data_IF_934924770211
#
_entry.id   IF_934924770211
#
_cell.length_a   1.000
_cell.length_b   1.000
_cell.length_c   1.000
_cell.angle_alpha   90.00
_cell.angle_beta   90.00
_cell.angle_gamma   90.00
#
_symmetry.space_group_name_H-M   'P 1'
#
loop_
_entity.id
_entity.type
_entity.pdbx_description
1 polymer ?
#
# COMPACT_ATOMS: atom_id res chain seq x y z
N UNK A 1 -19.59 30.30 32.69
CA UNK A 1 -20.25 31.31 31.50
C UNK A 1 -19.24 32.44 31.44
N UNK A 2 -18.93 32.02 29.68
CA UNK A 2 -18.10 33.09 29.11
C UNK A 2 -18.69 34.59 28.63
N UNK A 3 -18.49 35.46 28.66
CA UNK A 3 -18.89 36.39 28.14
C UNK A 3 -19.88 36.38 27.02
N UNK A 4 -20.75 36.89 26.10
CA UNK A 4 -21.74 36.63 24.88
C UNK A 4 -20.27 37.05 24.06
N UNK A 5 -19.55 37.64 23.84
CA UNK A 5 -18.61 38.07 22.95
C UNK A 5 -17.86 36.91 22.36
N UNK A 6 -17.35 36.19 23.59
CA UNK A 6 -16.71 35.06 23.06
C UNK A 6 -17.34 33.97 22.20
N UNK A 7 -18.80 33.51 23.11
CA UNK A 7 -19.32 32.70 22.37
C UNK A 7 -19.66 32.92 20.65
N UNK A 8 -19.79 34.41 20.59
CA UNK A 8 -20.01 34.15 19.14
C UNK A 8 -18.94 34.12 17.93
N UNK A 9 -17.67 34.85 18.69
CA UNK A 9 -16.26 34.08 17.93
C UNK A 9 -15.84 32.43 17.59
N UNK A 10 -16.39 31.40 18.96
CA UNK A 10 -16.15 30.40 19.16
C UNK A 10 -16.78 29.62 18.00
N UNK A 11 -17.65 29.97 17.94
CA UNK A 11 -19.23 28.62 17.28
C UNK A 11 -18.18 28.91 15.26
N UNK A 12 -17.82 30.34 14.76
CA UNK A 12 -17.57 29.70 13.62
C UNK A 12 -16.15 29.29 13.28
N UNK A 13 -15.10 29.73 14.12
CA UNK A 13 -14.02 29.19 14.80
C UNK A 13 -13.80 27.29 14.72
N UNK A 14 -14.80 27.07 15.43
CA UNK A 14 -15.39 25.60 15.28
C UNK A 14 -15.76 25.21 14.48
N UNK A 15 -17.00 25.21 13.32
CA UNK A 15 -16.90 25.29 11.95
C UNK A 15 -15.60 25.18 11.32
N UNK A 16 -14.46 25.93 11.06
CA UNK A 16 -13.28 25.76 10.87
C UNK A 16 -12.48 24.91 10.99
N UNK A 17 -12.80 25.01 12.12
CA UNK A 17 -11.78 23.67 13.06
C UNK A 17 -12.05 21.98 12.84
N UNK A 18 -13.71 21.76 12.09
CA UNK A 18 -14.33 21.25 11.93
C UNK A 18 -13.55 20.38 10.41
N UNK A 19 -13.72 21.87 9.37
CA UNK A 19 -12.94 21.19 8.38
C UNK A 19 -11.72 21.03 8.40
N UNK A 20 -10.97 21.70 9.19
CA UNK A 20 -9.87 21.22 9.51
C UNK A 20 -9.40 19.77 9.71
N UNK A 21 -10.78 19.04 10.49
CA UNK A 21 -10.46 17.84 11.36
C UNK A 21 -11.17 17.02 10.27
N UNK A 22 -12.25 16.83 9.29
CA UNK A 22 -12.40 16.26 8.13
C UNK A 22 -11.24 16.42 7.10
N UNK A 23 -10.44 17.53 6.92
CA UNK A 23 -9.41 17.08 6.05
C UNK A 23 -8.30 15.98 6.11
N UNK A 24 -7.79 16.59 7.80
CA UNK A 24 -6.79 15.62 8.12
C UNK A 24 -7.48 14.45 8.11
N UNK A 25 -8.65 14.25 8.87
CA UNK A 25 -8.74 12.81 8.86
C UNK A 25 -8.57 11.60 7.03
N UNK A 26 -9.28 12.46 6.62
CA UNK A 26 -9.70 12.02 5.06
C UNK A 26 -8.51 12.19 4.14
N UNK A 27 -7.50 12.96 4.70
CA UNK A 27 -6.45 13.07 3.84
C UNK A 27 -5.19 12.05 3.95
N UNK A 28 -4.07 11.86 3.65
CA UNK A 28 -2.50 11.33 3.71
C UNK A 28 -2.25 11.49 5.32
N UNK A 29 -2.43 12.64 6.01
CA UNK A 29 -2.08 13.29 7.17
C UNK A 29 -2.56 12.54 8.25
N UNK A 30 -3.59 11.99 7.79
CA UNK A 30 -4.61 10.96 9.32
C UNK A 30 -3.86 9.75 9.15
N UNK A 31 -2.65 9.54 8.72
CA UNK A 31 -1.27 8.27 8.98
C UNK A 31 -0.83 8.83 10.46
N UNK A 32 -0.56 10.57 10.62
CA UNK A 32 0.30 10.77 11.11
C UNK A 32 -0.26 11.40 12.72
N UNK A 33 -0.07 10.16 13.62
CA UNK A 33 -0.88 9.86 15.45
C UNK A 33 -0.52 11.47 15.62
N UNK A 34 0.35 12.37 15.48
CA UNK A 34 0.53 13.75 15.76
C UNK A 34 -0.75 14.56 15.30
N UNK A 35 -0.78 14.48 14.18
CA UNK A 35 -1.42 15.48 13.30
C UNK A 35 -3.20 14.87 13.62
N UNK A 36 -3.64 14.26 13.89
CA UNK A 36 -4.75 13.56 14.54
C UNK A 36 -5.10 14.11 15.69
N UNK A 37 -4.23 13.74 16.65
CA UNK A 37 -3.82 14.33 17.97
C UNK A 37 -4.18 15.89 18.03
N UNK A 38 -3.25 16.57 17.77
CA UNK A 38 -3.31 18.36 17.70
C UNK A 38 -5.41 19.06 16.89
N UNK A 39 -5.47 18.27 15.84
CA UNK A 39 -7.03 18.35 15.29
C UNK A 39 -8.07 18.22 15.86
N UNK A 40 -7.67 16.45 16.64
CA UNK A 40 -8.63 16.30 18.01
C UNK A 40 -8.85 17.67 18.98
N UNK A 41 -7.34 17.93 19.60
CA UNK A 41 -7.23 19.04 20.58
C UNK A 41 -7.77 20.19 20.39
N UNK A 42 -7.86 20.76 19.30
CA UNK A 42 -8.48 22.01 18.58
C UNK A 42 -9.88 21.92 19.19
N UNK A 43 -10.87 20.73 18.26
CA UNK A 43 -11.82 20.86 18.80
C UNK A 43 -12.38 20.64 20.09
N UNK A 44 -11.90 19.29 20.71
CA UNK A 44 -12.10 19.63 22.47
C UNK A 44 -11.72 20.72 22.95
N UNK A 45 -11.12 21.80 22.82
CA UNK A 45 -10.83 23.15 23.55
C UNK A 45 -11.85 23.90 23.09
N UNK A 46 -12.42 23.73 21.80
CA UNK A 46 -13.19 24.60 21.29
C UNK A 46 -14.98 23.77 21.59
N UNK A 47 -15.08 22.87 21.91
CA UNK A 47 -16.32 22.41 22.77
C UNK A 47 -16.02 22.31 24.15
N UNK A 48 -15.28 22.48 25.17
CA UNK A 48 -14.72 23.55 26.73
C UNK A 48 -15.00 24.81 26.60
N UNK A 49 -14.95 25.69 25.47
CA UNK A 49 -15.13 27.00 25.19
C UNK A 49 -16.31 27.02 24.77
N UNK A 50 -17.47 26.15 24.84
CA UNK A 50 -18.95 26.55 24.71
C UNK A 50 -19.51 25.87 22.98
N UNK A 51 -18.56 25.58 22.15
CA UNK A 51 -18.78 24.85 20.83
C UNK A 51 -19.12 23.67 21.33
N UNK A 52 -20.57 22.90 22.28
CA UNK A 52 -20.60 21.52 22.00
C UNK A 52 -21.40 20.61 21.29
N UNK A 53 -22.06 21.89 20.50
CA UNK A 53 -22.93 21.01 19.19
C UNK A 53 -21.17 20.62 18.08
N UNK A 54 -19.97 20.76 17.78
CA UNK A 54 -19.56 20.27 17.04
C UNK A 54 -18.65 19.25 17.48
N UNK A 55 -18.85 18.79 18.60
CA UNK A 55 -18.59 17.18 19.10
C UNK A 55 -19.41 16.25 18.55
N UNK A 56 -20.63 16.33 17.90
CA UNK A 56 -21.31 15.10 17.49
C UNK A 56 -20.69 14.66 15.71
N UNK A 57 -20.88 16.21 14.91
CA UNK A 57 -20.17 15.68 13.28
C UNK A 57 -18.46 15.19 13.54
N UNK A 58 -18.16 16.04 14.18
CA UNK A 58 -16.66 15.34 14.67
C UNK A 58 -16.54 13.63 14.89
N UNK A 59 -17.63 13.40 15.94
CA UNK A 59 -17.40 11.90 16.18
C UNK A 59 -17.98 10.78 15.16
N UNK A 60 -18.98 11.88 14.15
CA UNK A 60 -19.27 11.08 12.65
C UNK A 60 -18.12 10.43 11.98
N UNK A 61 -17.48 11.79 11.95
CA UNK A 61 -15.93 12.04 11.12
C UNK A 61 -15.07 10.42 11.47
N UNK A 62 -14.86 10.45 12.72
CA UNK A 62 -14.26 9.85 13.43
C UNK A 62 -14.27 8.34 13.42
N UNK A 63 -15.84 8.23 13.19
CA UNK A 63 -16.22 6.56 12.93
C UNK A 63 -15.80 6.60 11.58
N UNK A 64 -16.38 6.96 10.22
CA UNK A 64 -15.63 6.53 9.69
C UNK A 64 -13.85 6.54 8.91
N UNK A 65 -13.36 7.50 9.64
CA UNK A 65 -11.93 7.45 10.08
C UNK A 65 -11.64 5.68 10.54
N UNK A 66 -12.13 4.77 11.74
CA UNK A 66 -12.16 4.15 12.43
C UNK A 66 -12.35 2.99 11.32
N UNK A 67 -13.48 2.92 10.88
CA UNK A 67 -14.11 2.01 9.98
C UNK A 67 -13.25 2.00 8.81
N UNK A 68 -12.83 2.52 8.00
CA UNK A 68 -11.62 2.80 7.41
C UNK A 68 -10.59 1.74 7.53
N UNK A 69 -9.93 2.08 8.91
CA UNK A 69 -8.44 1.83 8.87
C UNK A 69 -8.75 0.84 9.37
N UNK A 70 -9.52 0.82 10.48
CA UNK A 70 -9.64 -0.50 11.54
C UNK A 70 -9.80 -2.08 10.48
N UNK A 71 -10.54 -2.24 9.44
CA UNK A 71 -10.89 -3.40 8.67
C UNK A 71 -9.95 -3.85 7.88
N UNK A 72 -9.17 -2.71 7.12
CA UNK A 72 -8.22 -2.74 5.76
C UNK A 72 -6.96 -2.95 6.09
N UNK A 73 -6.10 -2.34 7.29
CA UNK A 73 -4.86 -1.90 7.12
C UNK A 73 -4.38 -1.55 9.04
N UNK A 74 -4.95 -2.35 10.18
CA UNK A 74 -4.62 -1.97 11.39
C UNK A 74 -3.37 -2.37 11.66
N UNK A 75 -2.65 -2.93 11.59
CA UNK A 75 -1.41 -3.19 11.86
C UNK A 75 -0.41 -2.31 11.64
N UNK A 76 -0.32 -1.40 10.42
CA UNK A 76 1.02 -0.56 9.86
C UNK A 76 0.73 0.89 10.21
N UNK A 77 -0.85 1.21 11.46
CA UNK A 77 -1.56 2.94 11.66
C UNK A 77 -1.63 2.35 13.03
N UNK A 78 -1.51 1.32 13.98
CA UNK A 78 -2.00 0.82 15.16
C UNK A 78 -2.12 2.17 16.05
N UNK A 79 -0.70 3.50 15.97
CA UNK A 79 -0.54 4.47 16.86
C UNK A 79 -1.63 5.41 16.52
N UNK A 80 -1.73 5.77 15.27
CA UNK A 80 -3.12 6.91 14.78
C UNK A 80 -4.53 6.02 15.13
N UNK A 81 -4.52 4.91 15.40
CA UNK A 81 -6.03 4.45 15.45
C UNK A 81 -6.43 4.58 17.30
N UNK A 82 -5.18 4.32 17.92
CA UNK A 82 -4.98 4.72 19.45
C UNK A 82 -5.74 6.10 19.65
N UNK A 83 -4.85 6.86 19.08
CA UNK A 83 -4.93 8.85 19.41
C UNK A 83 -6.54 8.43 18.61
N UNK A 84 -7.02 7.87 17.77
CA UNK A 84 -8.49 8.24 17.37
C UNK A 84 -9.44 7.62 18.37
N UNK A 85 -9.55 6.10 18.93
CA UNK A 85 -10.37 5.50 20.08
C UNK A 85 -9.89 6.85 20.74
N UNK A 86 -8.75 6.98 21.55
CA UNK A 86 -8.83 8.05 23.11
C UNK A 86 -9.33 9.69 21.85
N UNK A 87 -9.04 9.91 21.24
CA UNK A 87 -10.73 11.05 20.63
C UNK A 87 -11.53 10.87 21.18
N UNK A 88 -11.87 9.56 20.47
CA UNK A 88 -13.30 9.15 20.86
C UNK A 88 -14.02 8.75 22.12
N UNK A 89 -13.64 8.81 22.93
CA UNK A 89 -13.26 8.88 24.47
C UNK A 89 -13.74 10.16 24.77
N UNK A 90 -12.76 10.85 24.65
CA UNK A 90 -12.88 12.38 24.84
C UNK A 90 -14.37 13.21 24.12
N UNK A 91 -14.21 12.57 23.16
CA UNK A 91 -15.78 13.38 22.67
C UNK A 91 -16.63 12.33 23.25
N UNK A 92 -16.80 10.90 24.03
CA UNK A 92 -17.96 10.18 24.32
C UNK A 92 -17.92 11.51 25.90
N UNK A 93 -16.67 11.62 26.73
CA UNK A 93 -17.11 12.62 27.52
C UNK A 93 -17.88 13.92 27.43
N UNK A 94 -17.56 14.50 26.32
CA UNK A 94 -17.90 15.75 25.64
C UNK A 94 -19.83 16.15 25.70
N UNK A 95 -20.02 14.78 25.62
CA UNK A 95 -21.72 14.41 24.68
C UNK A 95 -21.96 13.77 24.14
N UNK A 96 -20.71 13.23 23.12
CA UNK A 96 -21.33 12.19 21.86
C UNK A 96 -21.82 10.75 22.67
N UNK A 97 -22.64 10.32 23.08
CA UNK A 97 -23.01 9.63 24.12
C UNK A 97 -23.53 8.59 22.88
N UNK A 98 -24.02 8.81 21.54
CA UNK A 98 -24.50 8.40 20.39
C UNK A 98 -23.52 7.29 20.07
N UNK A 99 -22.03 7.66 20.09
CA UNK A 99 -20.70 7.09 19.44
C UNK A 99 -20.94 5.54 20.14
N UNK A 100 -21.38 5.59 21.70
CA UNK A 100 -20.99 3.96 22.13
C UNK A 100 -21.80 3.01 21.12
N UNK A 101 -22.89 3.01 20.63
CA UNK A 101 -23.69 1.69 20.19
C UNK A 101 -22.73 1.79 18.39
N UNK A 102 -22.51 2.14 17.80
CA UNK A 102 -21.35 2.33 16.48
C UNK A 102 -20.03 1.23 16.96
N UNK A 103 -19.60 2.38 17.88
CA UNK A 103 -18.18 2.10 18.94
C UNK A 103 -18.49 0.39 19.05
N UNK A 104 -19.74 -0.36 19.59
CA UNK A 104 -19.75 -1.33 20.15
C UNK A 104 -19.78 -2.09 19.22
N UNK A 105 -20.89 -1.99 18.41
CA UNK A 105 -20.98 -2.93 16.52
C UNK A 105 -20.07 -2.98 16.07
N UNK A 106 -19.28 -1.59 15.83
CA UNK A 106 -18.30 -2.37 15.45
C UNK A 106 -16.87 -3.06 16.40
N UNK A 107 -17.06 -3.17 17.38
CA UNK A 107 -15.94 -3.92 18.00
C UNK A 107 -16.28 -5.65 18.47
N UNK A 108 -17.85 -5.64 18.20
CA UNK A 108 -18.42 -7.04 18.23
C UNK A 108 -18.20 -7.69 16.75
N UNK A 109 -17.75 -6.89 15.60
CA UNK A 109 -18.01 -7.29 14.10
C UNK A 109 -16.34 -7.58 14.39
N UNK A 110 -15.45 -6.51 14.40
CA UNK A 110 -14.29 -6.77 14.74
C UNK A 110 -13.90 -8.14 15.39
N UNK A 111 -14.28 -7.91 16.80
CA UNK A 111 -13.79 -9.50 17.45
C UNK A 111 -14.31 -10.81 16.83
N UNK A 112 -15.53 -10.94 16.56
CA UNK A 112 -16.32 -11.92 14.96
C UNK A 112 -15.20 -12.13 13.66
N UNK A 113 -14.22 -10.96 13.42
CA UNK A 113 -13.58 -10.93 12.29
C UNK A 113 -12.46 -11.78 12.61
N UNK A 114 -11.84 -11.10 13.88
CA UNK A 114 -10.14 -11.28 14.09
C UNK A 114 -10.13 -12.34 14.98
N UNK A 115 -11.55 -13.07 15.46
CA UNK A 115 -11.13 -14.34 16.16
C UNK A 115 -11.16 -15.88 15.33
N UNK A 116 -11.73 -15.75 13.99
CA UNK A 116 -11.16 -16.35 12.61
C UNK A 116 -9.95 -16.54 12.36
N UNK A 117 -9.32 -15.49 12.80
CA UNK A 117 -7.70 -15.33 12.20
C UNK A 117 -6.32 -15.82 13.22
N UNK A 118 -6.92 -16.28 14.39
CA UNK A 118 -6.03 -16.41 15.29
C UNK A 118 -5.81 -17.81 15.40
N UNK A 119 -6.98 -18.57 15.16
CA UNK A 119 -7.25 -20.16 15.16
C UNK A 119 -6.18 -21.05 14.86
N UNK A 120 -5.72 -20.54 13.49
CA UNK A 120 -4.67 -21.35 12.63
C UNK A 120 -3.52 -21.27 12.97
N UNK A 121 -2.62 -20.68 13.72
CA UNK A 121 -1.46 -20.64 14.11
C UNK A 121 -1.17 -21.95 14.98
N UNK A 122 -0.74 -23.66 14.61
CA UNK A 122 -0.67 -24.68 15.30
C UNK A 122 1.00 -24.29 15.23
N UNK A 123 1.95 -23.88 16.08
CA UNK A 123 3.54 -24.21 15.61
C UNK A 123 3.76 -25.69 15.34
N UNK A 124 4.52 -25.61 14.12
CA UNK A 124 4.91 -26.80 14.15
C UNK A 124 6.32 -26.97 15.50
N UNK A 125 6.37 -28.11 16.09
CA UNK A 125 7.04 -28.31 16.67
C UNK A 125 8.46 -28.64 16.31
N UNK A 126 9.65 -27.82 16.82
CA UNK A 126 11.08 -28.23 16.86
C UNK A 126 11.77 -29.28 16.47
N UNK A 127 11.86 -30.05 15.97
CA UNK A 127 12.32 -30.96 15.57
C UNK A 127 14.15 -31.00 15.93
N UNK A 128 14.18 -31.72 17.06
CA UNK A 128 15.61 -31.83 17.48
C UNK A 128 16.63 -31.45 16.17
N UNK A 129 17.64 -30.73 16.33
CA UNK A 129 18.78 -30.70 15.40
C UNK A 129 19.68 -32.32 15.81
N UNK A 130 20.02 -33.02 15.18
CA UNK A 130 20.80 -34.04 15.81
C UNK A 130 22.70 -33.28 15.69
N UNK A 131 23.06 -34.11 17.38
CA UNK A 131 24.15 -34.14 17.84
C UNK A 131 25.51 -34.16 16.70
N UNK A 132 26.31 -33.28 17.33
CA UNK A 132 27.61 -33.01 16.86
C UNK A 132 28.33 -34.26 16.75
N UNK A 133 29.92 -34.49 15.90
CA UNK A 133 30.57 -35.91 15.68
C UNK A 133 31.43 -35.45 16.69
N UNK A 134 32.58 -36.29 17.07
CA UNK A 134 33.30 -36.37 18.26
C UNK A 134 35.15 -35.40 18.63
N UNK A 135 35.40 -35.24 19.75
CA UNK A 135 36.40 -34.74 19.86
C UNK A 135 37.51 -35.31 20.10
N UNK A 136 38.63 -35.33 19.58
CA UNK A 136 40.28 -35.75 19.87
C UNK A 136 41.37 -34.71 19.26
N UNK A 137 42.74 -34.94 19.56
CA UNK A 137 43.21 -34.31 21.15
C UNK A 137 44.37 -33.05 21.25
N UNK A 138 44.48 -32.61 22.17
CA UNK A 138 45.33 -31.45 22.18
C UNK A 138 46.93 -32.13 21.75
N UNK A 139 47.80 -31.53 21.01
CA UNK A 139 49.17 -31.10 21.64
C UNK A 139 49.56 -29.94 21.66
N UNK A 140 50.36 -29.19 22.07
CA UNK A 140 51.24 -28.36 22.75
C UNK A 140 52.04 -27.09 21.88
N UNK A 141 51.90 -26.24 21.88
CA UNK A 141 52.96 -24.97 22.37
C UNK A 141 53.36 -24.45 21.45
N UNK A 142 53.50 -23.07 21.55
CA UNK A 142 54.78 -21.76 20.90
C UNK A 142 53.65 -20.63 21.02
N UNK A 143 53.99 -19.75 22.09
CA UNK A 143 54.35 -18.38 22.02
C UNK A 143 55.60 -18.38 21.41
N UNK A 144 55.52 -17.34 20.38
CA UNK A 144 55.65 -15.60 20.87
C UNK A 144 55.38 -14.16 19.89
N UNK A 145 54.20 -13.54 19.91
CA UNK A 145 54.87 -11.93 19.46
C UNK A 145 55.26 -11.49 18.11
N UNK A 146 54.14 -10.53 18.39
CA UNK A 146 54.16 -9.52 17.05
C UNK A 146 53.24 -9.43 15.62
N UNK A 147 52.50 -8.65 15.60
CA UNK A 147 52.00 -7.72 14.42
C UNK A 147 51.04 -6.96 14.71
N UNK A 148 51.28 -5.93 14.67
CA UNK A 148 50.47 -4.54 15.19
C UNK A 148 49.89 -4.62 13.49
N UNK A 149 48.73 -4.56 13.13
CA UNK A 149 48.53 -4.38 11.51
C UNK A 149 46.72 -4.59 11.51
N UNK A 150 46.14 -3.92 11.14
CA UNK A 150 45.17 -3.61 10.52
C UNK A 150 43.91 -3.96 11.67
N UNK A 151 43.37 -2.77 12.44
CA UNK A 151 42.11 -2.10 12.71
C UNK A 151 41.11 -1.67 11.60
N UNK A 152 40.68 -2.76 10.99
CA UNK A 152 39.62 -2.36 10.03
C UNK A 152 38.39 -2.47 11.05
N UNK A 153 37.82 -1.27 11.99
CA UNK A 153 36.99 -0.82 12.48
C UNK A 153 35.47 -1.81 12.28
N UNK A 154 34.75 -1.84 13.41
CA UNK A 154 33.44 -2.78 13.54
C UNK A 154 32.60 -2.23 12.41
N UNK A 155 32.85 -1.57 11.64
CA UNK A 155 31.99 -1.00 10.40
C UNK A 155 31.55 -1.72 9.59
N UNK A 156 32.52 -2.95 9.08
CA UNK A 156 31.43 -4.46 8.27
C UNK A 156 30.90 -4.92 8.81
N UNK A 157 30.36 -5.58 9.84
CA UNK A 157 29.65 -5.96 10.99
C UNK A 157 28.68 -5.46 11.24
N UNK A 158 28.60 -3.88 11.24
CA UNK A 158 27.12 -3.67 10.94
C UNK A 158 26.84 -3.34 9.61
N UNK A 159 27.65 -3.51 8.78
CA UNK A 159 26.82 -3.15 6.81
C UNK A 159 26.67 -4.51 7.20
N UNK A 160 26.74 -5.28 7.63
CA UNK A 160 25.93 -7.40 7.51
C UNK A 160 24.85 -7.44 7.80
N UNK A 161 24.79 -6.72 9.40
CA UNK A 161 23.63 -6.58 9.80
C UNK A 161 22.55 -6.01 9.49
N UNK A 162 23.11 -4.91 8.94
CA UNK A 162 21.84 -4.01 8.50
C UNK A 162 21.43 -5.00 6.93
N UNK A 163 22.69 -5.29 6.43
CA UNK A 163 21.49 -5.71 4.81
C UNK A 163 20.51 -7.48 5.33
N UNK A 164 21.20 -8.19 6.47
CA UNK A 164 20.66 -9.17 7.03
C UNK A 164 19.22 -8.94 7.89
N UNK A 165 19.44 -7.78 8.15
CA UNK A 165 18.36 -7.04 8.77
C UNK A 165 17.55 -6.71 7.38
N UNK A 166 17.65 -6.15 6.49
CA UNK A 166 16.67 -5.80 5.14
C UNK A 166 16.19 -6.81 4.47
N UNK A 167 17.33 -7.90 4.12
CA UNK A 167 17.08 -9.05 3.45
C UNK A 167 16.12 -9.92 4.54
N UNK A 168 15.75 -9.98 5.57
CA UNK A 168 15.04 -10.76 6.79
C UNK A 168 13.48 -10.02 6.55
N UNK A 169 13.67 -8.54 6.32
CA UNK A 169 12.28 -8.04 6.49
C UNK A 169 11.23 -7.44 4.69
N UNK A 170 12.70 -7.94 3.70
CA UNK A 170 11.88 -8.24 2.77
C UNK A 170 11.46 -9.57 2.22
N UNK A 171 12.08 -10.53 3.03
CA UNK A 171 11.41 -12.27 3.27
C UNK A 171 9.95 -11.80 4.32
N UNK A 172 9.92 -11.75 4.65
CA UNK A 172 8.46 -11.25 5.73
C UNK A 172 7.50 -10.71 4.99
N UNK A 173 7.98 -9.40 4.20
CA UNK A 173 6.68 -9.01 3.16
C UNK A 173 6.56 -9.51 2.32
N UNK A 174 7.87 -10.47 1.69
CA UNK A 174 7.26 -11.46 0.75
C UNK A 174 6.22 -12.66 1.16
N UNK A 175 6.49 -13.32 2.22
CA UNK A 175 5.39 -14.11 2.72
C UNK A 175 4.25 -13.63 3.04
N UNK A 176 4.27 -12.66 4.04
CA UNK A 176 2.88 -11.70 3.97
C UNK A 176 2.12 -11.45 3.01
N UNK A 177 2.65 -11.56 1.61
CA UNK A 177 1.86 -11.15 0.14
C UNK A 177 1.34 -12.52 0.03
N UNK A 178 2.78 -13.69 -0.06
CA UNK A 178 1.85 -14.86 -0.02
C UNK A 178 0.36 -15.08 0.51
N UNK A 179 0.65 -14.50 2.23
CA UNK A 179 -0.10 -15.12 2.39
C UNK A 179 -1.45 -13.66 2.39
N UNK A 180 -0.89 -13.07 1.86
CA UNK A 180 -2.45 -12.07 1.43
C UNK A 180 -3.16 -12.30 0.04
N UNK A 181 -2.40 -12.88 -0.53
CA UNK A 181 -2.40 -13.92 -2.05
C UNK A 181 -3.49 -14.64 -1.77
N UNK A 182 -3.51 -15.64 -0.19
CA UNK A 182 -3.63 -16.89 -0.17
C UNK A 182 -4.83 -16.49 0.77
N UNK A 183 -5.34 -15.19 1.37
CA UNK A 183 -6.34 -15.23 2.28
C UNK A 183 -7.77 -14.21 1.24
N UNK A 184 -7.21 -13.87 -0.06
CA UNK A 184 -8.03 -13.58 -1.18
C UNK A 184 -9.10 -14.75 -0.87
N UNK A 185 -9.95 -14.69 -1.48
CA UNK A 185 -11.31 -15.83 -1.44
C UNK A 185 -10.29 -16.62 -2.83
N UNK A 186 -9.69 -17.84 -3.11
CA UNK A 186 -9.45 -18.07 -4.22
C UNK A 186 -10.33 -17.42 -5.37
N UNK A 187 -9.84 -16.96 -6.30
CA UNK A 187 -10.16 -16.90 -7.79
C UNK A 187 -10.31 -18.20 -8.21
N UNK A 188 -11.19 -19.11 -9.08
CA UNK A 188 -10.62 -19.73 -9.45
C UNK A 188 -9.92 -20.69 -10.27
N UNK A 189 -9.53 -21.62 -9.77
CA UNK A 189 -7.81 -22.08 -9.07
C UNK A 189 -7.34 -21.77 -11.21
N UNK A 190 -6.55 -21.23 -11.10
CA UNK A 190 -5.81 -21.14 -12.65
C UNK A 190 -6.22 -22.04 -13.58
N UNK A 191 -6.72 -22.39 -14.61
CA UNK A 191 -6.89 -23.83 -15.34
C UNK A 191 -5.58 -24.58 -15.97
N UNK A 192 -4.62 -25.02 -14.61
CA UNK A 192 -3.48 -25.76 -14.77
C UNK A 192 -2.96 -25.14 -16.38
N UNK A 193 -1.74 -25.26 -15.87
CA UNK A 193 -0.95 -24.66 -17.00
C UNK A 193 -1.04 -25.49 -18.47
N UNK A 194 -1.80 -24.72 -19.27
CA UNK A 194 -1.99 -25.25 -20.29
C UNK A 194 -0.28 -24.98 -21.25
N UNK A 195 -0.01 -26.46 -22.39
CA UNK A 195 1.06 -26.53 -22.29
C UNK A 195 1.24 -25.46 -23.48
N UNK A 196 2.27 -24.73 -23.24
CA UNK A 196 3.38 -23.04 -23.31
C UNK A 196 2.76 -23.01 -24.94
N UNK A 197 1.61 -22.14 -25.41
CA UNK A 197 1.46 -21.60 -26.45
C UNK A 197 2.72 -20.96 -26.64
N UNK A 198 3.13 -20.59 -28.52
CA UNK A 198 3.90 -20.14 -29.17
C UNK A 198 3.73 -18.76 -28.94
N UNK A 199 5.04 -17.69 -29.13
CA UNK A 199 4.75 -16.36 -29.06
C UNK A 199 3.57 -15.92 -29.77
N UNK A 200 2.46 -15.53 -28.86
CA UNK A 200 1.35 -15.44 -30.07
C UNK A 200 1.56 -13.66 -29.94
N UNK A 201 1.62 -12.90 -31.28
CA UNK A 201 1.11 -11.54 -31.44
C UNK A 201 0.39 -11.56 -30.22
N UNK A 202 0.42 -10.16 -29.68
CA UNK A 202 -0.39 -9.29 -28.40
C UNK A 202 -1.91 -9.37 -28.58
N UNK A 203 -1.87 -10.60 -27.67
CA UNK A 203 -3.66 -10.82 -27.68
C UNK A 203 -4.59 -10.14 -27.25
N UNK A 204 -3.72 -9.32 -26.48
CA UNK A 204 -4.82 -8.12 -26.47
C UNK A 204 -5.24 -6.91 -28.04
N UNK A 205 -4.33 -7.00 -28.96
CA UNK A 205 -4.08 -6.47 -29.99
C UNK A 205 -5.71 -7.31 -31.33
N UNK A 206 -6.01 -8.02 -30.76
CA UNK A 206 -6.78 -9.46 -31.26
C UNK A 206 -8.18 -8.75 -30.70
N UNK A 207 -8.24 -8.92 -29.60
CA UNK A 207 -9.47 -8.50 -29.05
C UNK A 207 -10.05 -6.95 -29.28
N UNK A 208 -9.00 -5.94 -29.42
CA UNK A 208 -9.53 -4.22 -30.42
C UNK A 208 -10.05 -4.51 -30.77
N UNK A 209 -10.05 -5.45 -31.83
CA UNK A 209 -10.69 -5.98 -33.14
C UNK A 209 -11.96 -6.27 -33.17
N UNK A 210 -12.66 -6.92 -31.99
CA UNK A 210 -13.81 -7.84 -31.82
C UNK A 210 -14.77 -6.91 -31.89
N UNK A 211 -15.98 -6.85 -32.63
CA UNK A 211 -16.90 -5.76 -32.77
C UNK A 211 -17.65 -6.42 -31.63
N UNK A 212 -17.91 -7.00 -30.99
CA UNK A 212 -18.92 -7.92 -30.16
C UNK A 212 -18.50 -6.92 -28.76
N UNK A 213 -17.21 -6.26 -28.55
CA UNK A 213 -16.93 -5.68 -28.01
C UNK A 213 -17.51 -3.89 -27.70
N UNK A 214 -17.83 -3.27 -26.70
CA UNK A 214 -17.78 -2.04 -26.82
C UNK A 214 -17.20 -0.96 -27.31
N UNK A 215 -17.22 -0.12 -27.70
CA UNK A 215 -16.37 1.26 -28.13
C UNK A 215 -15.71 1.49 -27.04
N UNK A 216 -16.11 1.98 -26.03
CA UNK A 216 -15.07 2.44 -25.16
C UNK A 216 -14.20 1.36 -24.48
N UNK A 217 -14.40 -0.20 -24.49
CA UNK A 217 -13.57 -1.12 -23.87
C UNK A 217 -12.47 -1.36 -24.93
N UNK A 218 -12.96 -1.47 -26.20
CA UNK A 218 -11.93 -1.15 -27.34
C UNK A 218 -10.74 -0.45 -27.01
N UNK A 219 -11.33 1.67 -27.02
CA UNK A 219 -10.71 2.13 -26.55
C UNK A 219 -9.65 1.86 -25.48
N UNK A 220 -9.91 1.47 -24.14
CA UNK A 220 -9.43 1.39 -23.33
C UNK A 220 -8.43 -0.08 -23.27
N UNK A 221 -8.91 -0.83 -24.11
CA UNK A 221 -7.93 -2.37 -23.82
C UNK A 221 -7.16 -1.68 -25.32
N UNK A 222 -7.33 -1.09 -25.87
CA UNK A 222 -6.01 -0.42 -26.93
C UNK A 222 -5.04 1.00 -25.74
N UNK A 223 -5.24 1.38 -25.21
CA UNK A 223 -4.71 2.20 -24.30
C UNK A 223 -4.33 1.26 -23.19
N UNK A 224 -4.30 0.37 -22.78
CA UNK A 224 -3.95 -0.46 -21.84
C UNK A 224 -2.96 -1.50 -22.51
N UNK A 225 -3.00 -1.71 -23.67
CA UNK A 225 -1.81 -2.42 -24.43
C UNK A 225 -0.69 -1.78 -24.60
N UNK A 226 -0.76 -0.37 -24.96
CA UNK A 226 0.42 0.81 -25.23
C UNK A 226 0.72 1.32 -24.02
N UNK A 227 -0.03 1.39 -22.97
CA UNK A 227 0.98 1.45 -21.30
C UNK A 227 1.43 0.45 -20.77
N UNK A 228 1.20 -1.20 -21.20
CA UNK A 228 1.56 -2.26 -21.16
C UNK A 228 3.53 -2.06 -21.29
N UNK A 229 2.92 -2.16 -23.06
CA UNK A 229 4.33 -1.96 -23.59
C UNK A 229 5.63 -1.09 -23.17
N UNK A 230 4.89 0.03 -22.79
CA UNK A 230 5.49 1.16 -22.43
C UNK A 230 6.09 0.33 -21.09
N UNK A 231 5.67 0.65 -20.48
CA UNK A 231 6.10 0.17 -19.25
C UNK A 231 6.91 -0.63 -18.82
N UNK A 232 6.89 -2.00 -19.65
CA UNK A 232 7.72 -3.30 -19.67
C UNK A 232 9.47 -2.87 -20.29
N UNK A 233 9.17 -2.00 -21.18
CA UNK A 233 10.28 -0.83 -22.39
C UNK A 233 11.42 -0.40 -21.01
N UNK A 234 10.20 0.44 -20.70
CA UNK A 234 10.98 1.51 -19.34
C UNK A 234 11.66 0.80 -18.19
N UNK A 235 10.52 -0.99 -17.81
CA UNK A 235 11.55 -1.17 -16.69
C UNK A 235 12.21 -1.95 -16.68
N UNK A 236 12.73 -2.49 -18.44
CA UNK A 236 13.59 -3.51 -18.87
C UNK A 236 15.12 -2.50 -19.36
N UNK A 237 14.52 -1.04 -19.42
CA UNK A 237 15.92 -0.25 -19.49
C UNK A 237 16.29 0.40 -18.01
N UNK A 238 15.20 0.02 -17.18
CA UNK A 238 15.82 0.40 -15.88
C UNK A 238 16.96 -1.19 -14.89
N UNK A 239 17.17 -2.04 -16.14
CA UNK A 239 17.04 -3.31 -15.14
C UNK A 239 16.47 -3.68 -14.20
N UNK A 240 15.08 -3.92 -14.24
CA UNK A 240 14.16 -4.10 -13.21
C UNK A 240 13.50 -5.42 -14.01
N UNK A 241 13.51 -5.88 -14.72
CA UNK A 241 12.91 -6.86 -15.84
C UNK A 241 12.21 -7.93 -14.84
N UNK A 242 12.98 -8.42 -13.98
CA UNK A 242 12.53 -8.93 -12.89
C UNK A 242 11.63 -8.89 -11.66
N UNK A 243 11.22 -7.53 -11.88
CA UNK A 243 10.78 -6.94 -10.71
C UNK A 243 9.51 -7.04 -10.89
N UNK A 244 8.66 -6.99 -8.89
CA UNK A 244 6.98 -7.22 -9.83
C UNK A 244 6.48 -6.47 -9.94
N UNK A 245 6.77 -5.42 -10.65
CA UNK A 245 6.63 -4.00 -11.40
C UNK A 245 6.08 -4.44 -12.59
N UNK A 246 7.33 -5.19 -13.62
CA UNK A 246 7.46 -5.68 -14.74
C UNK A 246 6.53 -7.00 -14.49
N UNK A 247 6.53 -7.91 -13.61
CA UNK A 247 5.80 -9.36 -13.65
C UNK A 247 4.13 -8.81 -13.46
N UNK A 248 3.74 -7.86 -13.04
CA UNK A 248 2.41 -7.08 -13.11
C UNK A 248 2.04 -6.94 -13.99
N UNK A 249 3.02 -6.12 -14.93
CA UNK A 249 2.30 -5.42 -16.03
C UNK A 249 2.71 -6.42 -17.10
N UNK A 250 3.68 -7.76 -17.12
CA UNK A 250 3.28 -8.40 -18.03
C UNK A 250 1.97 -9.49 -17.69
N UNK A 251 1.80 -9.57 -16.44
CA UNK A 251 0.22 -10.44 -16.23
C UNK A 251 -1.40 -10.04 -16.42
N UNK A 252 -1.01 -8.40 -16.40
CA UNK A 252 -1.91 -7.46 -17.25
C UNK A 252 -2.55 -7.72 -18.24
N UNK A 253 -1.05 -7.82 -19.12
CA UNK A 253 -1.14 -7.68 -20.85
C UNK A 253 -1.40 -9.50 -21.45
N UNK A 254 -1.41 -10.07 -20.58
CA UNK A 254 -1.11 -11.77 -20.83
C UNK A 254 -2.25 -12.78 -20.10
N UNK A 255 -2.54 -12.16 -18.95
CA UNK A 255 -3.96 -12.96 -18.08
C UNK A 255 -4.95 -11.90 -17.74
N UNK A 256 -4.78 -11.07 -17.02
CA UNK A 256 -5.89 -10.00 -16.27
C UNK A 256 -6.66 -9.42 -17.63
N UNK A 257 -6.19 -8.85 -18.51
CA UNK A 257 -7.02 -8.11 -19.69
C UNK A 257 -7.72 -9.23 -20.12
N UNK A 258 -7.15 -9.97 -20.86
CA UNK A 258 -7.75 -10.49 -21.83
C UNK A 258 -8.73 -11.97 -21.00
N UNK A 259 -8.58 -12.43 -20.02
CA UNK A 259 -9.38 -13.03 -18.59
C UNK A 259 -10.94 -12.02 -18.73
N UNK A 260 -10.69 -10.70 -18.46
CA UNK A 260 -12.39 -9.89 -18.20
C UNK A 260 -12.73 -9.52 -19.84
N UNK A 261 -11.70 -9.90 -20.58
CA UNK A 261 -12.41 -9.82 -21.65
C UNK A 261 -13.64 -10.94 -22.08
N UNK A 262 -12.48 -11.94 -21.80
CA UNK A 262 -13.19 -13.35 -22.33
C UNK A 262 -14.20 -13.70 -21.03
N UNK A 263 -14.42 -13.06 -20.23
CA UNK A 263 -15.60 -13.04 -19.13
C UNK A 263 -16.66 -12.33 -20.01
N UNK A 264 -16.62 -11.29 -20.53
CA UNK A 264 -17.37 -10.51 -21.06
C UNK A 264 -18.20 -11.06 -22.24
N UNK A 265 -17.23 -11.84 -22.92
CA UNK A 265 -17.88 -12.18 -24.21
C UNK A 265 -18.35 -13.69 -23.91
N UNK A 266 -18.00 -14.34 -23.15
CA UNK A 266 -18.91 -15.00 -22.61
C UNK A 266 -20.44 -15.23 -22.36
N UNK A 267 -21.20 -13.89 -21.95
CA UNK A 267 -22.40 -13.24 -21.65
C UNK A 267 -23.25 -13.49 -23.15
N UNK A 268 -24.68 -13.70 -23.23
CA UNK A 268 -25.58 -13.10 -23.94
C UNK A 268 -25.16 -11.94 -24.55
N UNK A 269 -25.21 -10.74 -25.61
CA UNK A 269 -25.26 -9.69 -25.72
C UNK A 269 -26.45 -9.08 -25.42
N UNK A 270 -27.97 -9.55 -25.20
CA UNK A 270 -28.67 -8.72 -24.36
C UNK A 270 -28.65 -8.77 -22.92
N UNK A 271 -28.45 -9.73 -22.02
CA UNK A 271 -27.70 -9.76 -20.95
C UNK A 271 -26.35 -8.63 -20.16
N UNK A 272 -25.97 -8.76 -21.04
CA UNK A 272 -24.38 -7.82 -21.41
C UNK A 272 -24.71 -6.28 -21.31
N UNK A 273 -25.66 -6.12 -21.40
CA UNK A 273 -25.94 -4.68 -21.73
C UNK A 273 -27.79 -3.98 -21.03
N UNK A 274 -28.22 -4.98 -21.04
CA UNK A 274 -29.33 -4.32 -20.26
C UNK A 274 -29.90 -5.41 -19.25
N UNK A 275 -29.15 -6.18 -18.47
CA UNK A 275 -29.23 -6.93 -17.26
C UNK A 275 -28.81 -6.47 -15.93
N UNK A 276 -29.13 -5.88 -14.79
CA UNK A 276 -27.76 -5.52 -13.75
C UNK A 276 -27.42 -7.12 -13.45
N UNK A 277 -26.16 -7.33 -13.15
CA UNK A 277 -25.46 -8.58 -12.32
C UNK A 277 -25.23 -8.56 -10.99
N UNK A 278 -24.26 -7.82 -10.69
CA UNK A 278 -23.91 -6.97 -9.87
C UNK A 278 -23.69 -5.37 -8.81
N UNK A 279 -24.94 -5.18 -7.99
CA UNK A 279 -25.00 -3.87 -7.26
C UNK A 279 -25.63 -2.91 -8.84
N UNK A 280 -26.42 -3.44 -9.41
CA UNK A 280 -27.48 -2.75 -10.40
C UNK A 280 -26.51 -2.59 -11.33
N UNK A 281 -25.24 -3.09 -12.01
CA UNK A 281 -24.29 -2.27 -13.10
C UNK A 281 -24.41 -3.36 -14.02
N UNK A 282 -24.55 -3.65 -15.38
CA UNK A 282 -24.56 -4.30 -16.35
C UNK A 282 -22.77 -4.71 -16.80
N UNK A 283 -23.11 -5.90 -17.33
CA UNK A 283 -21.91 -6.30 -17.97
C UNK A 283 -20.77 -5.71 -18.09
N UNK A 284 -20.87 -4.60 -19.36
CA UNK A 284 -20.70 -3.96 -19.41
C UNK A 284 -19.95 -2.76 -18.94
N UNK A 285 -20.71 -2.05 -17.44
CA UNK A 285 -20.31 -1.44 -16.69
C UNK A 285 -19.33 -2.22 -15.91
N UNK A 286 -19.26 -3.47 -15.75
CA UNK A 286 -18.10 -4.27 -15.08
C UNK A 286 -16.96 -4.42 -15.95
N UNK A 287 -17.13 -4.54 -16.94
CA UNK A 287 -15.82 -4.87 -17.71
C UNK A 287 -15.46 -3.54 -18.07
N UNK A 288 -15.79 -2.38 -18.11
CA UNK A 288 -15.27 -1.02 -17.94
C UNK A 288 -14.34 -0.42 -16.93
N UNK A 289 -14.70 -0.93 -16.02
CA UNK A 289 -14.24 -0.84 -14.41
C UNK A 289 -13.75 -1.57 -14.30
N UNK A 290 -13.34 -3.07 -14.69
CA UNK A 290 -12.03 -3.77 -14.12
C UNK A 290 -11.17 -3.09 -15.39
N UNK A 291 -11.46 -2.68 -16.84
CA UNK A 291 -10.17 -2.32 -18.06
C UNK A 291 -9.27 -0.69 -16.87
N UNK A 292 -10.44 -0.35 -16.56
CA UNK A 292 -10.28 1.34 -15.71
C UNK A 292 -9.15 0.82 -14.57
N UNK A 293 -9.40 0.02 -13.82
CA UNK A 293 -8.80 -0.29 -12.54
C UNK A 293 -7.35 -1.14 -13.41
N UNK A 294 -6.99 -2.11 -14.28
CA UNK A 294 -6.04 -2.52 -14.62
C UNK A 294 -4.96 -1.17 -15.48
N UNK A 295 -5.87 -0.22 -15.93
CA UNK A 295 -4.87 1.03 -17.01
C UNK A 295 -4.26 1.70 -15.81
N UNK A 296 -5.41 2.29 -14.66
CA UNK A 296 -4.75 3.07 -13.82
C UNK A 296 -3.63 1.87 -12.90
N UNK A 297 -3.42 0.83 -12.55
CA UNK A 297 -2.79 0.14 -12.11
C UNK A 297 -0.93 0.57 -13.53
N UNK A 298 -1.36 -0.06 -14.56
CA UNK A 298 -0.21 -0.08 -15.47
C UNK A 298 0.28 1.59 -15.24
N UNK A 299 -0.43 2.61 -15.72
CA UNK A 299 -0.16 4.16 -15.45
C UNK A 299 0.83 4.53 -13.92
N UNK A 300 0.08 3.51 -12.63
CA UNK A 300 1.03 4.39 -11.46
C UNK A 300 2.37 3.31 -12.02
N UNK A 301 2.04 2.06 -12.17
CA UNK A 301 3.49 1.20 -12.62
C UNK A 301 4.71 2.07 -13.17
N UNK A 302 4.04 2.75 -14.74
CA UNK A 302 4.95 3.13 -16.16
C UNK A 302 5.16 4.88 -14.90
N UNK A 303 4.45 5.52 -14.25
CA UNK A 303 4.90 6.54 -13.44
C UNK A 303 5.72 6.41 -12.36
N UNK A 304 5.93 5.88 -12.07
CA UNK A 304 6.81 5.02 -10.76
C UNK A 304 7.87 4.81 -11.22
N UNK A 305 8.33 4.20 -12.50
CA UNK A 305 9.37 3.96 -13.32
C UNK A 305 10.06 4.86 -13.92
N UNK A 306 9.18 5.86 -14.45
CA UNK A 306 9.58 7.37 -15.21
C UNK A 306 10.48 8.15 -14.20
N UNK A 307 9.97 8.27 -12.82
CA UNK A 307 10.17 9.10 -11.74
C UNK A 307 11.41 8.64 -11.21
N UNK A 308 11.46 7.33 -11.58
CA UNK A 308 13.23 6.82 -10.76
C UNK A 308 14.07 6.67 -12.22
N UNK A 309 13.87 6.63 -12.96
CA UNK A 309 14.97 7.11 -14.22
C UNK A 309 15.05 8.63 -14.48
N UNK A 310 14.28 8.90 -14.11
CA UNK A 310 14.61 10.74 -13.47
C UNK A 310 15.70 11.25 -12.60
N UNK A 311 15.51 10.55 -11.90
CA UNK A 311 15.98 10.57 -10.42
C UNK A 311 17.80 9.96 -10.21
N UNK A 312 17.50 8.69 -11.39
CA UNK A 312 18.88 8.53 -11.97
C UNK A 312 19.68 9.34 -12.83
N UNK A 313 19.03 9.98 -13.81
CA UNK A 313 19.57 11.10 -14.60
C UNK A 313 20.16 12.35 -13.46
N UNK A 314 19.54 12.57 -12.59
CA UNK A 314 20.02 14.11 -11.94
C UNK A 314 20.97 13.00 -10.79
N UNK A 315 20.97 12.15 -10.50
CA UNK A 315 22.41 11.68 -9.51
C UNK A 315 23.44 12.03 -10.68
N UNK A 316 23.53 11.34 -12.04
CA UNK A 316 24.44 11.52 -12.78
C UNK A 316 24.82 12.90 -13.11
N UNK A 317 23.72 13.73 -13.49
CA UNK A 317 24.41 15.01 -13.95
C UNK A 317 25.19 15.56 -12.87
N UNK A 318 25.04 15.56 -11.41
CA UNK A 318 25.86 15.80 -10.34
C UNK A 318 27.06 15.59 -10.41
N UNK A 319 27.21 14.21 -10.38
CA UNK A 319 28.08 13.29 -10.31
C UNK A 319 28.96 14.01 -11.23
N UNK A 320 28.63 13.89 -12.73
CA UNK A 320 29.38 14.69 -13.87
C UNK A 320 30.13 16.50 -13.08
N UNK A 321 28.85 17.09 -12.94
CA UNK A 321 29.23 18.52 -12.32
C UNK A 321 30.83 18.45 -11.44
N UNK A 322 30.38 17.41 -10.25
CA UNK A 322 31.36 17.31 -9.36
C UNK A 322 32.91 16.76 -10.11
N UNK A 323 33.31 16.17 -11.06
CA UNK A 323 33.96 15.56 -11.22
C UNK A 323 34.79 16.43 -12.67
N UNK A 324 33.55 16.88 -12.92
CA UNK A 324 34.48 17.79 -14.60
C UNK A 324 34.01 19.39 -13.95
N UNK A 325 33.38 19.56 -13.47
CA UNK A 325 33.37 21.25 -13.13
C UNK A 325 34.44 21.63 -12.48
N UNK A 326 35.83 21.71 -13.45
CA UNK A 326 37.15 22.97 -12.75
C UNK A 326 36.44 23.89 -12.44
N UNK A 327 37.38 24.29 -11.23
CA UNK A 327 36.99 25.93 -10.52
C UNK A 327 37.60 26.89 -11.25
N UNK A 328 36.64 27.31 -12.04
CA UNK A 328 37.05 28.73 -12.54
C UNK A 328 37.53 30.11 -12.08
N UNK A 329 38.87 29.40 -11.46
CA UNK A 329 39.33 30.44 -10.23
C UNK A 329 40.06 30.10 -9.56
N UNK A 330 41.35 30.15 -9.42
CA UNK A 330 42.37 30.37 -8.51
C UNK A 330 43.93 29.99 -9.61
N UNK A 331 44.34 31.17 -10.34
CA UNK A 331 46.14 31.58 -10.34
C UNK A 331 45.78 33.43 -11.26
N UNK A 332 45.49 33.72 -10.69
CA UNK A 332 45.72 35.21 -11.05
C UNK A 332 47.35 35.06 -10.21
N UNK A 333 48.35 35.30 -11.12
CA UNK A 333 49.72 36.23 -10.93
C UNK A 333 49.98 36.86 -12.78
#
# INVERSE_FOLDING_TARGET
>A
MLPDAVAWIVHPLAGLALALWGSVIFSRRGRHAAEVGRAAAILVLLAVLGAGWAVHPAAGMLLGYLGSRGFHRWQRDWRALLVGVLAGLVFLGLGATWLVFPLVVMGIVWLTTAGFTAGSGRRPQAVAAPTSPPPLPEQAGGFPVGSFGNWAGPAGAYAERREARRQARRARKLSKRQREAADLAPLPPPPAPAPALPPAASTLAAYVRDDRLPGEARAQLAALDLRTREALTHLEALGQQGSEAAYLARAVREEYAPGAVRAYLKLPPTLASTQPLEGGKTGRDLLREQLDLLLNAVQDILGTALRSGGQDLLTHQRFLEEKFRKPRGDLEV
#
